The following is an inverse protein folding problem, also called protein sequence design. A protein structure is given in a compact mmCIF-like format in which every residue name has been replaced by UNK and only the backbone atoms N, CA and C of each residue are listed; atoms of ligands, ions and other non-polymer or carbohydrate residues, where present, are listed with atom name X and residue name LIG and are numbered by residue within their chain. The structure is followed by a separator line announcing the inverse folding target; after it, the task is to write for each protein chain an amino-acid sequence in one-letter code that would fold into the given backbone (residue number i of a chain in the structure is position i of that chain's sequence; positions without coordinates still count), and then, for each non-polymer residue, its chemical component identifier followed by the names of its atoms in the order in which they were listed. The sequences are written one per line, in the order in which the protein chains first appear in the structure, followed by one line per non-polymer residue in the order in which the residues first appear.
data_IF_991145419569
#
_entry.id   IF_991145419569
#
_cell.length_a   1.000
_cell.length_b   1.000
_cell.length_c   1.000
_cell.angle_alpha   90.00
_cell.angle_beta   90.00
_cell.angle_gamma   90.00
#
_symmetry.space_group_name_H-M   'P 1'
#
loop_
_entity.id
_entity.type
_entity.pdbx_description
1 polymer ?
#
# COMPACT_ATOMS: atom_id res chain seq x y z
N UNK A 1 -16.85 6.05 -39.15
CA UNK A 1 -16.53 6.96 -38.83
C UNK A 1 -16.69 8.22 -39.20
N UNK A 2 -17.17 9.05 -40.17
CA UNK A 2 -17.38 10.58 -40.37
C UNK A 2 -18.92 10.65 -39.62
N UNK A 3 -19.73 9.89 -39.85
CA UNK A 3 -21.45 9.49 -39.54
C UNK A 3 -21.28 9.81 -37.84
N UNK A 4 -20.80 8.88 -37.00
CA UNK A 4 -20.84 8.91 -36.02
C UNK A 4 -19.97 10.26 -35.06
N UNK A 5 -19.13 10.75 -35.99
CA UNK A 5 -18.63 12.21 -35.22
C UNK A 5 -19.56 13.37 -35.39
N UNK A 6 -20.14 13.20 -36.53
CA UNK A 6 -21.02 14.54 -36.73
C UNK A 6 -22.57 14.21 -35.59
N UNK A 7 -22.66 13.11 -35.63
CA UNK A 7 -23.87 12.68 -34.54
C UNK A 7 -23.72 12.98 -33.20
N UNK A 8 -22.18 12.72 -32.94
CA UNK A 8 -21.52 13.53 -31.66
C UNK A 8 -21.74 14.65 -31.32
N UNK A 9 -21.18 15.60 -32.34
CA UNK A 9 -20.56 16.68 -32.19
C UNK A 9 -22.38 17.67 -32.22
N UNK A 10 -23.88 17.09 -32.79
CA UNK A 10 -24.79 17.27 -32.51
C UNK A 10 -25.71 17.48 -31.02
N UNK A 11 -25.05 16.11 -30.41
CA UNK A 11 -25.56 16.09 -29.00
C UNK A 11 -24.49 17.01 -28.20
N UNK A 12 -23.69 17.32 -28.82
CA UNK A 12 -22.90 17.76 -27.94
C UNK A 12 -21.76 19.16 -28.39
N UNK A 13 -22.64 20.26 -28.53
CA UNK A 13 -22.42 21.30 -29.36
C UNK A 13 -21.04 22.39 -28.88
N UNK A 14 -20.70 22.49 -27.40
CA UNK A 14 -19.64 22.79 -27.04
C UNK A 14 -18.15 21.77 -26.82
N UNK A 15 -18.76 20.38 -27.50
CA UNK A 15 -17.59 19.41 -27.75
C UNK A 15 -15.86 20.12 -28.25
N UNK A 16 -16.36 20.98 -29.27
CA UNK A 16 -14.78 21.61 -29.93
C UNK A 16 -14.39 23.05 -29.43
N UNK A 17 -15.43 23.33 -28.19
CA UNK A 17 -14.19 24.69 -27.48
C UNK A 17 -13.96 23.24 -26.07
N UNK A 18 -14.65 22.87 -25.69
CA UNK A 18 -13.67 21.62 -25.11
C UNK A 18 -12.23 21.05 -25.17
N UNK A 19 -11.85 21.28 -26.83
CA UNK A 19 -10.66 20.29 -27.16
C UNK A 19 -9.59 20.87 -26.36
N UNK A 20 -8.73 20.17 -25.80
CA UNK A 20 -7.54 20.95 -24.62
C UNK A 20 -6.75 21.62 -25.78
N UNK A 21 -6.71 23.29 -25.42
CA UNK A 21 -5.43 24.45 -26.10
C UNK A 21 -4.34 23.51 -26.01
N UNK A 22 -3.47 23.80 -27.29
CA UNK A 22 -2.15 23.29 -27.12
C UNK A 22 -0.91 23.90 -26.12
N UNK A 23 -1.80 25.04 -25.67
CA UNK A 23 -0.92 25.26 -24.31
C UNK A 23 -1.33 25.12 -23.08
N UNK A 24 -2.26 24.27 -23.02
CA UNK A 24 -2.26 23.30 -21.76
C UNK A 24 -1.42 22.35 -21.84
N UNK A 25 -0.25 22.67 -21.37
CA UNK A 25 0.83 21.60 -20.73
C UNK A 25 0.23 20.92 -19.28
N UNK A 26 -0.74 20.05 -19.75
CA UNK A 26 -0.89 19.21 -18.56
C UNK A 26 -0.23 18.67 -17.36
N UNK A 27 -0.02 19.47 -16.27
CA UNK A 27 0.93 19.14 -15.62
C UNK A 27 1.44 17.30 -15.57
N UNK A 28 2.25 17.05 -15.58
CA UNK A 28 2.75 15.66 -15.42
C UNK A 28 1.93 15.27 -14.24
N UNK A 29 1.27 13.84 -14.65
CA UNK A 29 0.50 13.72 -13.15
C UNK A 29 1.97 12.56 -12.51
N UNK A 30 1.65 12.90 -11.32
CA UNK A 30 2.26 12.32 -10.14
C UNK A 30 1.66 11.07 -9.62
N UNK A 31 1.99 9.70 -10.21
CA UNK A 31 1.44 8.96 -9.70
C UNK A 31 2.23 8.70 -8.07
N UNK A 32 1.60 8.96 -6.80
CA UNK A 32 1.95 8.86 -5.90
C UNK A 32 2.10 7.27 -4.82
N UNK A 33 1.38 6.60 -5.96
CA UNK A 33 1.44 4.88 -5.46
C UNK A 33 0.56 3.88 -6.26
N UNK A 34 1.39 2.53 -6.20
CA UNK A 34 0.82 1.73 -7.62
C UNK A 34 -0.50 1.24 -7.15
N UNK A 35 -1.25 1.85 -6.20
CA UNK A 35 -2.41 1.40 -6.13
C UNK A 35 -3.24 -0.17 -5.28
N UNK A 36 -2.42 -0.99 -6.02
CA UNK A 36 -2.49 -2.18 -5.57
C UNK A 36 -1.62 -3.10 -4.77
N UNK A 37 -1.83 -4.13 -4.16
CA UNK A 37 -0.94 -5.17 -3.98
C UNK A 37 -0.24 -6.25 -4.29
N UNK A 38 0.99 -5.68 -5.37
CA UNK A 38 1.81 -6.00 -6.22
C UNK A 38 1.94 -7.90 -5.85
N UNK A 39 2.33 -7.98 -5.07
CA UNK A 39 2.39 -9.76 -4.39
C UNK A 39 2.09 -9.72 -2.83
N UNK A 40 1.11 -10.51 -3.24
CA UNK A 40 0.92 -11.39 -1.73
C UNK A 40 1.68 -12.04 -0.50
N UNK A 41 1.54 -12.38 0.07
CA UNK A 41 2.69 -12.83 1.13
C UNK A 41 1.65 -14.18 1.24
N UNK A 42 2.49 -15.00 1.48
CA UNK A 42 1.79 -16.74 1.80
C UNK A 42 2.88 -16.69 3.24
N UNK A 43 1.71 -16.95 4.03
CA UNK A 43 2.85 -17.16 5.35
C UNK A 43 3.19 -18.77 5.50
N UNK A 44 4.28 -18.67 6.01
CA UNK A 44 5.05 -20.34 6.45
C UNK A 44 4.21 -20.70 7.54
N UNK A 45 4.10 -21.70 7.34
CA UNK A 45 3.34 -22.96 8.25
C UNK A 45 4.11 -22.79 9.81
N UNK A 46 3.80 -22.44 10.90
CA UNK A 46 4.24 -22.28 12.52
C UNK A 46 5.40 -23.23 13.00
N UNK A 47 6.28 -24.24 12.06
CA UNK A 47 6.96 -24.94 12.17
C UNK A 47 8.19 -24.83 11.36
N UNK A 48 7.89 -24.44 9.95
CA UNK A 48 9.01 -24.29 9.07
C UNK A 48 9.53 -22.63 9.20
N UNK A 49 11.09 -23.01 9.50
CA UNK A 49 11.72 -21.89 9.78
C UNK A 49 12.35 -21.65 7.99
N UNK A 50 12.96 -20.08 7.96
CA UNK A 50 13.15 -19.87 6.59
C UNK A 50 14.30 -21.19 6.00
N UNK A 51 15.32 -21.82 6.96
CA UNK A 51 16.32 -22.45 7.06
C UNK A 51 16.05 -24.07 7.28
N UNK A 52 15.01 -24.57 7.55
CA UNK A 52 15.20 -25.84 8.17
C UNK A 52 14.57 -26.40 6.82
N UNK A 53 15.74 -27.94 7.03
CA UNK A 53 15.75 -28.58 5.10
C UNK A 53 14.75 -29.69 6.05
N UNK A 54 13.20 -29.68 5.76
CA UNK A 54 12.63 -30.18 5.76
C UNK A 54 11.88 -31.38 4.63
N UNK A 55 12.63 -31.60 4.17
CA UNK A 55 12.09 -32.69 2.50
C UNK A 55 10.09 -33.13 3.22
N UNK A 56 9.98 -33.11 1.92
CA UNK A 56 9.13 -33.67 1.26
C UNK A 56 7.95 -32.62 1.13
N UNK A 57 8.14 -32.28 -0.03
CA UNK A 57 6.43 -31.41 -0.37
C UNK A 57 6.87 -30.47 -1.76
N UNK A 58 6.42 -30.68 -2.98
CA UNK A 58 6.19 -29.21 -4.05
C UNK A 58 6.01 -28.01 -3.74
N UNK A 59 4.67 -27.75 -2.75
CA UNK A 59 4.46 -26.88 -2.17
C UNK A 59 5.41 -25.91 -1.20
N UNK A 60 6.32 -26.49 -0.28
CA UNK A 60 7.38 -25.66 0.68
C UNK A 60 8.09 -25.13 -0.29
N UNK A 61 8.95 -25.98 -1.22
CA UNK A 61 10.05 -25.66 -1.55
C UNK A 61 10.13 -23.83 -2.65
N UNK A 62 8.65 -23.67 -2.72
CA UNK A 62 8.56 -22.57 -3.77
C UNK A 62 8.53 -21.62 -2.37
N UNK A 63 7.94 -22.01 -1.14
CA UNK A 63 7.94 -20.63 -0.40
C UNK A 63 9.13 -20.42 0.33
N UNK A 64 10.18 -21.43 0.06
CA UNK A 64 11.64 -20.72 0.81
C UNK A 64 12.28 -20.37 -0.48
N UNK A 65 11.74 -20.41 -1.62
CA UNK A 65 12.41 -19.81 -2.75
C UNK A 65 12.43 -18.41 -2.68
N UNK A 66 10.78 -18.20 -2.30
CA UNK A 66 10.40 -16.74 -2.13
C UNK A 66 10.60 -15.86 -1.31
N UNK A 67 11.18 -16.74 -0.12
CA UNK A 67 11.81 -15.30 1.35
C UNK A 67 13.01 -15.19 0.53
N UNK A 68 14.06 -16.21 0.08
CA UNK A 68 15.56 -15.78 -0.19
C UNK A 68 15.35 -14.72 -1.28
N UNK A 69 14.41 -14.27 -2.32
CA UNK A 69 13.98 -13.39 -3.27
C UNK A 69 13.46 -12.41 -2.30
N UNK A 70 13.22 -12.05 -1.36
CA UNK A 70 12.48 -10.76 -0.17
C UNK A 70 14.27 -10.43 0.28
N UNK A 71 14.91 -11.68 0.62
CA UNK A 71 15.77 -11.09 1.08
C UNK A 71 17.20 -10.14 0.04
N UNK A 72 16.91 -10.68 -0.99
CA UNK A 72 17.59 -10.18 -2.00
C UNK A 72 17.22 -8.18 -2.38
N UNK A 73 15.99 -8.26 -2.46
CA UNK A 73 14.98 -7.28 -2.67
C UNK A 73 15.12 -5.84 -1.57
N UNK A 74 15.13 -7.00 -0.41
CA UNK A 74 15.69 -6.17 0.95
C UNK A 74 16.70 -5.27 0.55
N UNK A 75 18.50 -6.39 0.36
CA UNK A 75 19.25 -5.51 0.40
C UNK A 75 19.36 -4.90 -1.50
N UNK A 76 18.50 -4.74 -1.89
CA UNK A 76 18.65 -3.81 -3.28
C UNK A 76 17.93 -2.27 -2.61
N UNK A 77 16.87 -2.12 -1.75
CA UNK A 77 16.05 -1.62 -0.91
C UNK A 77 17.29 -0.78 -0.25
N UNK A 78 17.88 -1.18 0.30
CA UNK A 78 18.93 -0.49 1.54
C UNK A 78 19.84 0.14 0.46
N UNK A 79 20.10 -0.01 -1.10
CA UNK A 79 20.97 0.40 -1.73
C UNK A 79 20.51 2.29 -2.16
N UNK A 80 19.43 2.04 -2.26
CA UNK A 80 18.84 3.32 -2.71
C UNK A 80 18.59 4.04 -1.57
N UNK A 81 18.07 3.14 -0.11
CA UNK A 81 17.02 4.46 0.98
C UNK A 81 18.52 3.86 2.28
N UNK A 82 19.55 4.72 2.08
CA UNK A 82 20.39 4.41 3.80
C UNK A 82 19.96 6.35 4.20
N UNK A 83 19.91 5.37 5.57
CA UNK A 83 20.11 4.48 5.95
C UNK A 83 18.51 3.97 6.75
N UNK A 84 18.41 2.97 6.22
CA UNK A 84 17.48 1.42 5.93
C UNK A 84 17.61 0.34 6.79
N UNK A 85 17.14 0.49 7.98
CA UNK A 85 17.73 -0.99 9.12
C UNK A 85 15.83 -1.30 9.04
N UNK A 86 16.06 -2.76 9.44
CA UNK A 86 14.88 -3.43 9.26
C UNK A 86 13.85 -3.28 10.67
N UNK A 87 14.44 -3.95 11.39
CA UNK A 87 14.29 -3.82 12.93
C UNK A 87 13.50 -2.55 12.78
N UNK A 88 14.37 -1.24 12.65
CA UNK A 88 14.04 0.41 13.17
C UNK A 88 12.40 0.14 12.33
N UNK A 89 12.43 0.21 11.05
CA UNK A 89 11.54 0.01 9.94
C UNK A 89 10.23 -0.36 10.26
N UNK A 90 10.82 -2.36 10.78
CA UNK A 90 8.84 -2.87 11.38
C UNK A 90 8.58 -1.89 12.41
N UNK A 91 8.88 -1.58 13.28
CA UNK A 91 8.75 -0.70 14.43
C UNK A 91 8.16 0.51 14.20
N UNK A 92 8.69 1.32 13.13
CA UNK A 92 8.12 2.69 12.48
C UNK A 92 7.41 2.15 11.62
N UNK A 93 6.86 1.09 10.85
CA UNK A 93 5.44 0.48 10.43
C UNK A 93 4.24 0.67 11.47
N UNK A 94 4.87 -0.32 12.53
CA UNK A 94 4.17 -0.39 13.63
C UNK A 94 3.61 1.22 14.07
N UNK A 95 4.11 2.35 14.52
CA UNK A 95 4.13 3.26 14.77
C UNK A 95 3.14 4.21 14.06
N UNK A 96 3.16 4.07 12.79
CA UNK A 96 2.42 4.32 11.63
C UNK A 96 1.34 3.87 11.52
N UNK A 97 0.89 2.56 11.78
CA UNK A 97 -0.52 1.93 11.88
C UNK A 97 -0.98 2.33 12.94
N UNK A 98 -0.48 3.03 14.44
CA UNK A 98 -0.91 3.46 15.40
C UNK A 98 -1.71 4.50 15.19
N UNK A 99 -0.85 5.50 14.20
CA UNK A 99 -0.95 7.39 14.42
C UNK A 99 -2.26 7.05 12.85
N UNK A 100 -2.28 6.32 11.88
CA UNK A 100 -3.26 6.26 11.10
C UNK A 100 -4.91 5.79 11.58
N UNK A 101 -4.48 4.71 12.85
CA UNK A 101 -5.81 4.59 13.44
C UNK A 101 -6.21 5.73 14.10
N UNK A 102 -5.43 6.22 14.92
CA UNK A 102 -5.77 7.58 15.87
C UNK A 102 -6.12 8.69 14.56
N UNK A 103 -5.73 9.16 13.51
CA UNK A 103 -6.09 9.93 12.77
C UNK A 103 -7.66 9.41 11.92
N UNK A 104 -7.69 8.16 12.02
CA UNK A 104 -9.55 7.91 11.83
C UNK A 104 -10.58 8.26 12.85
N UNK A 105 -9.93 7.76 14.24
CA UNK A 105 -11.17 7.60 15.12
C UNK A 105 -11.11 9.58 15.23
N UNK A 106 -10.04 9.90 15.29
CA UNK A 106 -10.39 11.57 14.79
C UNK A 106 -10.98 12.39 13.86
N UNK A 107 -10.99 11.33 12.95
CA UNK A 107 -11.67 11.90 11.30
C UNK A 107 -10.73 13.02 10.82
N UNK A 108 -9.91 13.08 11.05
CA UNK A 108 -8.55 14.37 10.91
C UNK A 108 -8.21 13.89 9.30
N UNK A 109 -8.65 14.48 8.51
CA UNK A 109 -8.54 14.02 7.02
C UNK A 109 -6.89 14.61 6.45
N UNK A 110 -6.36 15.82 7.03
CA UNK A 110 -5.20 16.29 6.37
C UNK A 110 -4.12 15.03 6.58
N UNK A 111 -4.09 14.58 8.61
CA UNK A 111 -3.39 13.96 8.59
C UNK A 111 -3.17 12.23 8.03
N UNK A 112 -4.38 12.19 7.84
CA UNK A 112 -4.75 10.53 7.03
C UNK A 112 -3.91 10.66 5.79
N UNK A 113 -3.87 11.98 5.09
CA UNK A 113 -3.54 11.90 3.34
C UNK A 113 -2.04 11.83 3.62
N UNK A 114 -1.14 12.60 5.04
CA UNK A 114 0.13 12.87 5.24
C UNK A 114 0.70 11.09 5.35
N UNK A 115 -0.55 10.52 6.02
CA UNK A 115 0.25 9.06 6.71
C UNK A 115 -0.27 7.68 5.65
N UNK A 116 -1.17 7.91 5.14
CA UNK A 116 -1.38 6.96 3.71
C UNK A 116 -1.17 7.26 2.62
N UNK A 117 -1.17 5.91 1.59
CA UNK A 117 -1.03 6.83 0.28
C UNK A 117 -2.58 7.20 -0.23
N UNK A 118 -2.56 7.52 -1.37
CA UNK A 118 -3.64 8.30 -2.02
C UNK A 118 -5.07 7.15 -2.06
N UNK A 119 -4.57 6.05 -2.68
CA UNK A 119 -5.32 4.84 -2.55
C UNK A 119 -5.99 4.07 -1.55
N UNK A 120 -5.15 4.60 -0.37
CA UNK A 120 -5.32 3.96 1.15
C UNK A 120 -6.35 5.13 1.58
N UNK A 121 -5.60 6.05 1.40
CA UNK A 121 -6.64 7.15 2.38
C UNK A 121 -8.37 7.37 1.42
N UNK A 122 -8.59 7.20 0.05
CA UNK A 122 -9.43 6.91 -0.12
C UNK A 122 -10.17 5.66 0.09
N UNK A 123 -9.89 4.52 -0.02
CA UNK A 123 -10.33 3.38 0.69
C UNK A 123 -11.39 3.08 2.49
N UNK A 124 -10.46 4.15 3.38
CA UNK A 124 -10.22 4.64 4.67
C UNK A 124 -11.95 5.26 5.03
N UNK A 125 -11.42 6.38 3.80
CA UNK A 125 -12.08 7.22 3.75
C UNK A 125 -13.93 7.09 3.71
N UNK A 126 -14.01 6.13 2.28
CA UNK A 126 -14.85 5.72 2.43
C UNK A 126 -15.75 4.49 2.72
N UNK A 127 -15.24 4.20 4.05
CA UNK A 127 -15.42 3.32 5.15
C UNK A 127 -16.12 3.81 6.38
N UNK A 128 -14.88 4.56 7.15
CA UNK A 128 -15.06 5.87 8.40
C UNK A 128 -15.43 6.86 8.44
N UNK A 129 -15.51 7.31 7.54
CA UNK A 129 -16.03 9.15 7.53
C UNK A 129 -17.51 9.38 7.44
N UNK A 130 -18.19 7.97 7.16
CA UNK A 130 -19.57 8.20 6.95
C UNK A 130 -20.32 9.31 8.57
N UNK A 131 -21.05 10.22 8.44
CA UNK A 131 -21.62 10.78 9.38
C UNK A 131 -22.26 9.57 10.53
N UNK A 132 -22.88 8.59 10.37
CA UNK A 132 -23.42 7.69 10.95
C UNK A 132 -22.15 6.65 11.91
N UNK A 133 -21.38 7.17 11.33
CA UNK A 133 -19.75 6.14 12.28
C UNK A 133 -19.08 6.67 12.86
N UNK A 134 -18.86 6.45 14.25
CA UNK A 134 -17.86 6.89 14.82
C UNK A 134 -16.64 5.49 15.46
N UNK A 135 -15.58 5.66 15.44
CA UNK A 135 -14.52 4.71 15.63
C UNK A 135 -14.10 5.30 16.60
N UNK A 136 -14.18 4.27 17.39
CA UNK A 136 -13.37 4.23 18.84
C UNK A 136 -12.23 3.02 18.73
N UNK A 137 -10.76 3.35 18.82
CA UNK A 137 -9.65 2.98 18.42
C UNK A 137 -8.58 3.01 19.40
N UNK A 138 -8.26 1.89 20.00
CA UNK A 138 -6.95 2.07 21.19
C UNK A 138 -5.72 0.58 21.15
N UNK A 139 -4.61 1.22 20.77
CA UNK A 139 -3.91 0.20 21.40
C UNK A 139 -3.16 0.08 22.54
N UNK A 140 -3.37 -1.84 22.88
CA UNK A 140 -2.98 -2.13 23.86
C UNK A 140 -1.80 -2.45 24.27
N UNK A 141 -1.26 -3.47 23.65
CA UNK A 141 0.33 -3.55 23.91
C UNK A 141 0.48 -4.48 22.61
N UNK A 142 2.08 -4.53 22.62
CA UNK A 142 2.37 -5.92 21.63
C UNK A 142 2.41 -7.13 22.24
N UNK A 143 2.42 -8.10 21.65
CA UNK A 143 2.56 -9.40 21.46
C UNK A 143 3.58 -9.81 20.90
N UNK A 144 4.28 -9.98 20.11
CA UNK A 144 5.46 -10.16 18.69
C UNK A 144 5.84 -8.86 18.27
N UNK A 145 6.94 -9.44 18.17
CA UNK A 145 7.71 -7.79 17.85
C UNK A 145 7.43 -7.76 16.36
N UNK A 146 7.20 -6.67 15.92
CA UNK A 146 6.59 -6.45 14.13
C UNK A 146 8.30 -7.23 13.64
N UNK A 147 7.81 -7.79 12.10
CA UNK A 147 8.91 -8.17 11.20
C UNK A 147 8.52 -8.21 10.06
N UNK A 148 9.60 -7.66 9.59
CA UNK A 148 9.46 -7.68 8.13
C UNK A 148 9.61 -9.16 7.25
N UNK A 149 8.40 -9.84 6.82
CA UNK A 149 8.19 -11.03 6.22
C UNK A 149 8.16 -11.43 4.49
N UNK A 150 8.15 -10.25 4.00
CA UNK A 150 7.60 -9.54 2.73
C UNK A 150 8.01 -8.46 2.00
N UNK A 151 8.88 -8.73 0.94
CA UNK A 151 9.28 -7.22 -0.03
C UNK A 151 9.19 -7.67 -1.79
N UNK A 152 8.82 -6.50 -2.25
CA UNK A 152 8.84 -6.52 -3.50
C UNK A 152 9.16 -5.03 -4.20
N UNK A 153 10.00 -5.18 -5.09
CA UNK A 153 10.30 -3.83 -5.88
C UNK A 153 9.69 -3.85 -7.44
N UNK A 154 8.76 -3.02 -7.94
CA UNK A 154 8.20 -2.86 -9.20
C UNK A 154 8.22 -1.45 -9.83
N UNK A 155 8.85 -1.52 -11.23
CA UNK A 155 8.84 0.04 -11.87
C UNK A 155 7.18 0.04 -12.16
N UNK A 156 6.64 1.31 -12.27
CA UNK A 156 5.29 1.69 -11.96
C UNK A 156 5.53 2.53 -13.67
N UNK A 157 6.18 3.78 -14.04
CA UNK A 157 6.15 4.55 -14.81
C UNK A 157 7.28 4.32 -15.86
N UNK A 158 8.31 4.39 -15.57
CA UNK A 158 10.01 4.25 -16.28
C UNK A 158 10.47 2.99 -15.14
N UNK A 159 11.80 2.90 -15.68
CA UNK A 159 12.45 2.11 -14.80
C UNK A 159 13.15 2.69 -13.61
N UNK A 160 13.53 3.52 -13.54
CA UNK A 160 13.68 4.34 -12.85
C UNK A 160 13.12 5.27 -11.80
N UNK A 161 12.02 5.45 -12.18
CA UNK A 161 10.42 5.01 -10.91
C UNK A 161 10.24 3.70 -10.60
N UNK A 162 10.53 4.10 -9.32
CA UNK A 162 10.72 2.25 -8.38
C UNK A 162 9.96 2.19 -7.25
N UNK A 163 9.32 1.58 -7.05
CA UNK A 163 8.23 1.56 -6.23
C UNK A 163 8.16 0.31 -4.70
N UNK A 164 8.77 0.30 -3.39
CA UNK A 164 9.02 -1.00 -2.96
C UNK A 164 7.81 -0.74 -2.69
N UNK A 165 7.27 -2.97 -2.25
CA UNK A 165 6.00 -2.52 -1.21
C UNK A 165 6.71 -3.28 -0.11
N UNK A 166 6.52 -3.35 1.07
CA UNK A 166 7.49 -4.11 2.05
C UNK A 166 5.85 -4.54 3.27
N UNK A 167 6.19 -5.66 3.11
CA UNK A 167 5.09 -6.36 4.20
C UNK A 167 5.52 -6.74 5.59
N UNK A 168 4.92 -6.32 6.79
CA UNK A 168 5.36 -6.06 7.85
C UNK A 168 3.78 -6.81 9.04
N UNK A 169 4.59 -8.35 9.16
CA UNK A 169 3.67 -9.42 10.29
C UNK A 169 3.93 -8.84 11.54
N UNK A 170 2.55 -7.64 12.04
CA UNK A 170 2.43 -7.31 13.50
C UNK A 170 1.17 -8.51 14.25
N UNK A 171 1.84 -8.17 16.10
CA UNK A 171 1.07 -9.34 16.75
C UNK A 171 0.70 -8.28 17.57
N UNK A 172 -0.41 -7.51 17.78
CA UNK A 172 -0.54 -6.81 18.60
C UNK A 172 -2.31 -6.87 19.64
N UNK A 173 -2.46 -6.75 20.94
CA UNK A 173 -3.70 -6.35 21.35
C UNK A 173 -4.53 -4.77 21.32
N UNK A 174 -5.51 -5.00 20.51
CA UNK A 174 -6.42 -3.68 20.24
C UNK A 174 -7.93 -3.73 20.76
N UNK A 175 -8.19 -2.87 21.22
CA UNK A 175 -9.75 -2.80 20.85
C UNK A 175 -10.20 -1.49 20.18
N UNK A 176 -11.32 -1.94 19.54
CA UNK A 176 -11.97 -1.47 18.36
C UNK A 176 -13.97 -1.35 18.88
N UNK A 177 -14.19 -0.34 18.87
CA UNK A 177 -15.51 -0.14 18.71
C UNK A 177 -15.82 0.77 18.19
N UNK A 178 -17.21 0.36 16.82
CA UNK A 178 -18.16 1.11 15.81
C UNK A 178 -19.00 1.27 16.35
N UNK A 179 -19.75 2.54 16.25
CA UNK A 179 -21.17 3.14 16.48
C UNK A 179 -21.37 3.08 14.65
N UNK A 180 -22.70 2.73 14.41
CA UNK A 180 -23.31 3.16 13.19
C UNK A 180 -24.60 3.67 13.54
#
# INVERSE_FOLDING_TARGET
MAAQRESFLKNFPNAKDMAPSKDNQESALVIDSVGTVVSNYVPLDKKAFILTPTEVGGKQSTKKWLAVFTFRILAFVRRYCKPFKLREFAKDAQNLFIQVNKALEDKNKRKLEELATGSVYHALRKEFFPPSKQLHWRYVKELERPRVVHARVIPVDSKENLFAQVTVKMNSEQVRFLVN
#
